data_IF_144109108675
#
_entry.id   IF_144109108675
#
_cell.length_a   1.000
_cell.length_b   1.000
_cell.length_c   1.000
_cell.angle_alpha   90.00
_cell.angle_beta   90.00
_cell.angle_gamma   90.00
#
_symmetry.space_group_name_H-M   'P 1'
#
loop_
_entity.id
_entity.type
_entity.pdbx_description
1 polymer ?
#
# COMPACT_ATOMS: atom_id res chain seq x y z
N UNK A 1 15.38 -13.19 15.73
CA UNK A 1 14.23 -11.96 15.36
C UNK A 1 14.28 -10.87 14.68
N UNK A 2 13.45 -10.32 13.89
CA UNK A 2 13.54 -9.78 12.98
C UNK A 2 12.95 -8.30 13.53
N UNK A 3 13.55 -7.33 13.16
CA UNK A 3 13.67 -5.51 13.88
C UNK A 3 13.88 -4.76 13.16
N UNK A 4 13.38 -3.90 13.08
CA UNK A 4 13.01 -2.97 12.00
C UNK A 4 13.23 -1.49 13.09
N UNK A 5 14.45 -0.78 12.65
CA UNK A 5 14.77 0.58 13.59
C UNK A 5 14.55 1.83 12.40
N UNK A 6 13.81 3.11 12.98
CA UNK A 6 13.66 4.36 12.76
C UNK A 6 15.15 4.93 13.13
N UNK A 7 16.03 5.50 12.14
CA UNK A 7 17.61 6.18 12.47
C UNK A 7 17.40 7.48 12.15
N UNK A 8 18.04 8.42 12.84
CA UNK A 8 18.33 9.70 12.85
C UNK A 8 19.07 9.97 11.39
N UNK A 9 19.07 10.57 10.68
CA UNK A 9 20.34 10.34 9.10
C UNK A 9 21.57 11.21 9.57
N UNK A 10 21.09 12.22 11.07
CA UNK A 10 22.34 13.41 11.16
C UNK A 10 23.00 12.34 12.23
N UNK A 11 22.45 11.64 12.88
CA UNK A 11 23.55 11.39 14.26
C UNK A 11 23.54 9.81 14.17
N UNK A 12 22.77 8.91 13.17
CA UNK A 12 23.04 7.72 13.15
C UNK A 12 21.87 6.58 14.05
N UNK A 13 22.01 7.76 15.26
CA UNK A 13 21.22 7.27 16.13
C UNK A 13 19.63 6.60 15.64
N UNK A 14 19.27 5.46 16.82
CA UNK A 14 18.25 4.67 16.63
C UNK A 14 16.80 5.63 17.60
N UNK A 15 15.77 5.81 16.74
CA UNK A 15 14.99 6.96 17.05
C UNK A 15 13.58 6.06 17.73
N UNK A 16 13.98 4.72 17.01
CA UNK A 16 12.41 3.51 17.11
C UNK A 16 13.19 2.46 16.90
N UNK A 17 12.81 1.41 17.83
CA UNK A 17 12.92 -0.15 17.48
C UNK A 17 11.90 -1.01 17.88
N UNK A 18 11.03 -1.39 16.85
CA UNK A 18 9.98 -2.37 16.61
C UNK A 18 10.45 -3.71 16.33
N UNK A 19 10.11 -4.94 16.93
CA UNK A 19 10.43 -6.12 16.47
C UNK A 19 8.91 -6.89 15.64
N UNK A 20 9.56 -7.17 14.44
CA UNK A 20 8.54 -7.15 13.71
C UNK A 20 8.02 -8.58 13.97
N UNK A 21 9.14 -9.71 14.29
CA UNK A 21 8.60 -11.05 14.49
C UNK A 21 10.02 -12.09 14.79
N UNK A 22 9.92 -13.08 15.89
CA UNK A 22 10.55 -14.10 16.23
C UNK A 22 10.47 -15.41 15.83
N UNK A 23 11.39 -16.19 15.26
CA UNK A 23 11.89 -17.49 14.93
C UNK A 23 12.50 -18.11 16.11
N UNK A 24 11.60 -19.57 16.45
CA UNK A 24 12.78 -20.23 17.14
C UNK A 24 12.99 -21.16 15.89
N UNK A 25 14.28 -21.18 15.65
CA UNK A 25 15.82 -22.00 14.92
C UNK A 25 15.20 -23.51 15.48
N UNK A 26 14.96 -24.66 14.88
CA UNK A 26 15.26 -25.26 14.92
C UNK A 26 15.86 -26.20 13.85
N UNK A 27 16.29 -27.56 14.22
CA UNK A 27 16.82 -28.18 13.04
C UNK A 27 16.08 -28.36 12.03
N UNK A 28 15.89 -27.95 10.96
CA UNK A 28 14.47 -28.89 9.81
C UNK A 28 15.18 -29.96 9.51
N UNK A 29 13.46 -30.83 9.35
CA UNK A 29 13.67 -32.63 9.38
C UNK A 29 13.47 -32.87 7.81
N UNK A 30 13.19 -31.56 6.67
CA UNK A 30 12.74 -31.31 5.80
C UNK A 30 12.85 -30.25 5.11
N UNK A 31 13.02 -30.50 3.86
CA UNK A 31 13.38 -29.37 2.74
C UNK A 31 12.34 -27.90 3.36
N UNK A 32 11.37 -28.51 3.24
CA UNK A 32 9.94 -27.32 3.40
C UNK A 32 9.88 -26.50 4.63
N UNK A 33 10.82 -27.09 5.84
CA UNK A 33 11.17 -26.63 6.71
C UNK A 33 12.46 -25.59 6.70
N UNK A 34 13.11 -25.42 5.76
CA UNK A 34 14.28 -24.33 5.33
C UNK A 34 13.64 -23.72 5.22
N UNK A 35 13.44 -21.82 5.83
CA UNK A 35 13.74 -20.82 5.41
C UNK A 35 12.21 -20.76 5.68
N UNK A 36 11.79 -19.58 5.15
CA UNK A 36 10.41 -18.85 5.21
C UNK A 36 9.96 -19.84 4.06
N UNK A 37 8.56 -20.08 4.47
CA UNK A 37 7.31 -20.66 3.62
C UNK A 37 6.89 -19.26 2.47
N UNK A 38 6.46 -19.16 1.18
CA UNK A 38 5.50 -18.71 0.51
C UNK A 38 4.90 -17.27 1.69
N UNK A 39 3.63 -17.85 2.47
CA UNK A 39 2.93 -17.41 3.30
C UNK A 39 3.54 -16.21 4.36
N UNK A 40 4.62 -16.56 4.96
CA UNK A 40 5.74 -16.29 5.60
C UNK A 40 6.51 -15.24 5.32
N UNK A 41 7.02 -14.89 4.32
CA UNK A 41 7.63 -14.28 3.07
C UNK A 41 6.50 -13.11 3.29
N UNK A 42 5.62 -13.40 2.59
CA UNK A 42 4.34 -12.60 2.40
C UNK A 42 3.80 -11.48 3.61
N UNK A 43 4.00 -12.11 4.65
CA UNK A 43 3.45 -11.73 6.17
C UNK A 43 4.40 -10.83 6.43
N UNK A 44 5.75 -11.46 6.44
CA UNK A 44 6.78 -10.28 6.66
C UNK A 44 6.86 -9.23 5.81
N UNK A 45 6.93 -9.09 4.83
CA UNK A 45 6.87 -8.03 3.64
C UNK A 45 5.95 -7.08 4.22
N UNK A 46 4.41 -7.47 4.03
CA UNK A 46 3.18 -6.70 4.52
C UNK A 46 3.40 -5.99 6.19
N UNK A 47 4.46 -6.66 6.92
CA UNK A 47 4.32 -5.52 8.18
C UNK A 47 5.45 -4.86 7.93
N UNK A 48 6.46 -5.25 7.03
CA UNK A 48 7.43 -4.18 6.84
C UNK A 48 6.98 -3.17 6.40
N UNK A 49 6.50 -2.89 5.28
CA UNK A 49 5.16 -1.89 4.68
C UNK A 49 4.47 -1.16 4.92
N UNK A 50 3.43 -1.94 6.12
CA UNK A 50 2.75 -1.03 7.18
C UNK A 50 3.45 -0.28 7.68
N UNK A 51 4.51 -0.45 7.98
CA UNK A 51 5.33 -0.12 9.20
C UNK A 51 6.09 1.54 7.87
N UNK A 52 6.67 1.20 6.91
CA UNK A 52 6.81 2.02 5.74
C UNK A 52 5.91 3.13 5.69
N UNK A 53 4.67 2.65 5.35
CA UNK A 53 3.46 3.28 5.15
C UNK A 53 2.87 4.08 6.01
N UNK A 54 2.80 4.24 7.25
CA UNK A 54 2.49 4.34 8.17
C UNK A 54 3.33 5.80 8.48
N UNK A 55 4.55 5.82 8.35
CA UNK A 55 5.31 7.08 8.03
C UNK A 55 5.16 7.64 7.37
N UNK A 56 5.32 7.71 5.88
CA UNK A 56 5.11 7.91 4.54
C UNK A 56 3.64 8.95 4.71
N UNK A 57 2.59 7.74 5.25
CA UNK A 57 1.28 8.60 5.56
C UNK A 57 1.31 10.08 5.88
N UNK A 58 1.78 10.40 6.87
CA UNK A 58 2.32 11.77 7.83
C UNK A 58 2.85 12.61 6.95
N UNK A 59 3.08 12.06 5.37
CA UNK A 59 3.90 13.29 5.11
C UNK A 59 2.46 13.52 3.64
N UNK A 60 1.76 12.51 3.37
CA UNK A 60 0.87 13.16 3.05
C UNK A 60 -0.17 13.82 3.28
N UNK A 61 0.26 15.41 3.67
CA UNK A 61 -0.66 16.27 3.61
C UNK A 61 -0.84 17.05 2.20
N UNK A 62 -2.08 17.80 1.83
CA UNK A 62 -2.36 18.25 0.25
C UNK A 62 -1.80 19.53 0.35
N UNK A 63 -0.90 20.27 1.74
CA UNK A 63 -0.15 21.03 1.35
C UNK A 63 -0.67 22.61 1.48
N UNK A 64 -2.11 22.56 1.21
CA UNK A 64 -2.91 23.90 1.59
C UNK A 64 -3.25 24.08 2.77
N UNK A 65 -2.52 25.15 2.96
CA UNK A 65 -2.55 26.28 4.09
C UNK A 65 -3.88 26.91 4.45
N UNK A 66 -4.86 27.13 3.46
CA UNK A 66 -5.63 27.93 3.41
C UNK A 66 -6.79 27.40 2.49
N UNK A 67 -7.93 27.82 2.70
CA UNK A 67 -9.35 27.10 2.13
C UNK A 67 -9.39 27.62 0.80
N UNK A 68 -9.44 27.21 -0.42
CA UNK A 68 -9.67 27.48 -1.93
C UNK A 68 -10.88 28.49 -1.96
N UNK A 69 -11.80 28.03 -1.28
CA UNK A 69 -13.30 29.01 -1.21
C UNK A 69 -13.21 30.49 -0.73
N UNK A 70 -12.84 30.59 0.35
CA UNK A 70 -12.21 31.52 1.49
C UNK A 70 -11.52 32.60 1.73
N UNK A 71 -10.62 31.36 1.75
CA UNK A 71 -9.20 32.44 1.85
C UNK A 71 -8.53 31.76 3.47
N UNK A 72 -9.57 31.35 3.92
CA UNK A 72 -9.60 31.23 6.00
C UNK A 72 -8.70 29.58 5.74
N UNK A 73 -8.26 30.05 7.28
CA UNK A 73 -6.69 28.57 7.64
C UNK A 73 -7.62 27.50 7.74
N UNK A 74 -6.96 26.40 7.17
CA UNK A 74 -7.38 24.93 7.34
C UNK A 74 -7.14 24.23 8.63
N UNK A 75 -8.38 23.71 9.05
CA UNK A 75 -8.14 22.62 10.35
C UNK A 75 -7.63 21.24 10.33
N UNK A 76 -6.86 20.43 10.75
CA UNK A 76 -7.19 19.04 10.99
C UNK A 76 -8.26 18.58 11.50
N UNK A 77 -9.15 17.98 11.14
CA UNK A 77 -10.01 16.95 11.05
C UNK A 77 -9.84 15.59 10.89
N UNK A 78 -8.76 14.66 11.80
CA UNK A 78 -8.60 13.47 11.81
C UNK A 78 -8.40 12.90 10.61
N UNK A 79 -8.56 11.99 10.41
CA UNK A 79 -8.06 10.99 9.16
C UNK A 79 -8.84 10.09 8.32
N UNK A 80 -8.53 10.13 7.69
CA UNK A 80 -9.25 8.84 6.17
C UNK A 80 -8.36 7.63 6.28
N UNK A 81 -9.07 6.51 6.36
CA UNK A 81 -8.61 4.85 5.38
C UNK A 81 -8.72 5.06 4.19
N UNK A 82 -7.63 4.68 3.64
CA UNK A 82 -7.77 4.31 2.42
C UNK A 82 -6.81 2.86 1.95
N UNK A 83 -7.49 2.33 1.34
CA UNK A 83 -6.98 1.14 0.23
C UNK A 83 -5.50 1.52 -0.35
N UNK A 84 -4.79 0.36 -0.77
CA UNK A 84 -3.47 0.92 -1.48
C UNK A 84 -3.06 -0.56 -1.79
N UNK A 85 -3.16 -0.88 -3.00
CA UNK A 85 -2.90 -2.68 -3.27
C UNK A 85 -1.16 -2.41 -4.10
N UNK A 86 -0.47 -3.26 -3.29
CA UNK A 86 0.85 -3.30 -3.58
C UNK A 86 0.69 -4.66 -4.03
N UNK A 87 2.05 -5.01 -5.04
CA UNK A 87 2.46 -6.40 -5.32
C UNK A 87 2.30 -7.97 -4.59
N UNK A 88 2.03 -7.56 -3.57
CA UNK A 88 2.71 -9.12 -2.62
C UNK A 88 1.27 -9.06 -1.89
N UNK A 89 0.87 -7.77 -0.92
CA UNK A 89 0.13 -7.76 -0.12
C UNK A 89 -0.60 -6.24 -0.01
N UNK A 90 -1.76 -6.61 0.46
CA UNK A 90 -2.90 -5.34 0.51
C UNK A 90 -2.85 -4.44 1.54
N UNK A 91 -2.52 -3.13 2.12
CA UNK A 91 -2.73 -2.26 2.72
C UNK A 91 -3.45 -1.05 3.09
N UNK A 92 -3.70 -0.60 4.02
CA UNK A 92 -4.68 0.59 4.61
C UNK A 92 -3.20 2.02 4.72
N UNK A 93 -3.86 2.60 3.96
CA UNK A 93 -3.06 4.34 4.65
C UNK A 93 -3.92 5.32 4.72
N UNK A 94 -3.53 5.27 6.19
CA UNK A 94 -3.87 6.87 6.60
C UNK A 94 -3.88 8.35 6.67
N UNK A 95 -4.81 8.86 5.99
CA UNK A 95 -4.22 10.30 5.41
C UNK A 95 -5.52 11.44 5.87
N UNK A 96 -4.60 12.75 6.16
CA UNK A 96 -5.35 13.77 7.57
C UNK A 96 -6.00 14.70 5.99
N UNK A 97 -7.36 14.68 7.21
CA UNK A 97 -8.61 15.36 6.46
C UNK A 97 -8.27 16.89 7.28
N UNK A 98 -9.24 17.92 5.99
CA UNK A 98 -8.97 19.25 6.62
C UNK A 98 -10.31 19.35 6.23
N UNK A 99 -10.99 20.66 7.13
CA UNK A 99 -11.65 21.74 7.13
C UNK A 99 -12.02 23.22 7.15
N UNK A 100 -12.61 23.78 6.49
CA UNK A 100 -12.15 25.21 7.05
C UNK A 100 -12.77 25.82 8.34
N UNK A 101 -11.81 26.65 8.59
CA UNK A 101 -12.29 26.85 9.96
C UNK A 101 -13.62 28.28 10.03
N UNK A 102 -13.60 28.87 9.04
CA UNK A 102 -14.49 29.62 8.55
C UNK A 102 -16.02 29.21 8.70
N UNK A 103 -16.88 29.54 9.73
CA UNK A 103 -18.32 29.67 10.13
C UNK A 103 -19.25 29.85 8.88
N UNK A 104 -19.98 29.15 8.03
CA UNK A 104 -20.57 29.27 6.54
C UNK A 104 -19.77 29.13 5.43
N UNK A 105 -18.84 28.82 5.33
CA UNK A 105 -17.57 27.87 4.09
C UNK A 105 -18.12 26.84 3.72
N UNK A 106 -18.01 26.01 5.16
CA UNK A 106 -18.53 24.51 4.69
C UNK A 106 -17.40 23.60 4.28
N UNK A 107 -16.62 23.74 3.37
CA UNK A 107 -15.71 23.21 3.07
C UNK A 107 -14.54 22.06 4.03
N UNK A 108 -14.53 21.07 3.11
CA UNK A 108 -13.40 19.94 3.60
C UNK A 108 -13.19 19.21 2.63
N UNK A 109 -12.38 18.66 3.03
CA UNK A 109 -11.43 17.75 2.43
C UNK A 109 -11.05 16.51 2.59
N UNK A 110 -11.18 15.22 2.60
CA UNK A 110 -11.87 14.21 2.32
C UNK A 110 -10.35 13.29 1.55
N UNK A 111 -9.07 13.23 1.31
CA UNK A 111 -8.40 12.47 -0.08
C UNK A 111 -8.15 11.04 0.73
N UNK A 112 -8.37 10.57 -0.54
CA UNK A 112 -7.96 9.05 -0.69
C UNK A 112 -6.59 9.10 -1.34
N UNK A 113 -6.16 7.69 -1.27
CA UNK A 113 -5.02 7.40 -2.32
C UNK A 113 -5.19 7.78 -3.88
N UNK A 114 -6.24 7.42 -4.20
CA UNK A 114 -6.91 7.59 -5.83
C UNK A 114 -6.86 9.30 -6.05
N UNK A 115 -7.43 9.60 -5.17
CA UNK A 115 -7.75 11.31 -5.44
C UNK A 115 -6.44 11.96 -5.25
N UNK A 116 -5.39 11.53 -4.58
CA UNK A 116 -4.21 12.31 -4.39
C UNK A 116 -3.08 11.69 -5.60
N UNK A 117 -3.56 10.65 -6.09
CA UNK A 117 -2.26 9.92 -7.35
C UNK A 117 -2.76 9.30 -8.74
N UNK A 118 -4.60 9.58 -8.26
CA UNK A 118 -4.94 9.07 -9.59
C UNK A 118 -5.63 7.47 -9.77
N UNK A 119 -4.59 6.68 -8.64
CA UNK A 119 -5.25 5.30 -8.65
C UNK A 119 -4.83 4.53 -7.15
N UNK A 120 -5.20 3.82 -6.52
CA UNK A 120 -4.30 2.66 -5.39
C UNK A 120 -4.22 1.70 -5.86
N UNK A 121 -3.58 1.33 -7.23
CA UNK A 121 -2.55 0.25 -7.14
C UNK A 121 -1.47 0.75 -7.48
N UNK A 122 -0.29 -0.11 -6.95
CA UNK A 122 0.96 0.21 -7.38
C UNK A 122 1.79 0.01 -8.93
N UNK A 123 2.27 0.78 -9.81
CA UNK A 123 2.34 0.27 -11.25
C UNK A 123 2.90 -1.01 -11.18
N UNK A 124 3.31 -1.35 -10.51
CA UNK A 124 4.29 -3.17 -10.88
C UNK A 124 3.07 -4.04 -10.89
N UNK A 125 2.30 -3.90 -9.87
CA UNK A 125 0.85 -4.65 -9.74
C UNK A 125 0.14 -4.70 -11.01
N UNK A 126 -0.15 -3.38 -11.42
CA UNK A 126 -0.88 -3.39 -13.04
C UNK A 126 -0.10 -3.92 -13.94
N UNK A 127 0.95 -3.62 -14.21
CA UNK A 127 1.72 -4.45 -15.40
C UNK A 127 1.92 -5.72 -14.90
N UNK A 128 1.76 -6.35 -13.86
CA UNK A 128 1.62 -7.81 -14.14
C UNK A 128 -0.07 -8.13 -14.02
N UNK A 129 -0.87 -7.39 -13.80
CA UNK A 129 -1.82 -7.85 -13.61
C UNK A 129 -2.57 -7.82 -15.68
N UNK A 130 -1.86 -6.45 -15.75
CA UNK A 130 -2.21 -6.47 -18.02
C UNK A 130 -1.26 -7.37 -18.34
N UNK A 131 -0.45 -7.87 -18.04
CA UNK A 131 0.35 -9.16 -18.61
C UNK A 131 -0.29 -10.29 -18.38
N UNK A 132 -1.39 -10.59 -17.46
CA UNK A 132 -1.50 -12.07 -17.34
C UNK A 132 -3.10 -11.68 -17.96
N UNK A 133 -3.57 -10.56 -18.18
CA UNK A 133 -4.89 -10.59 -18.44
C UNK A 133 -4.43 -10.93 -20.53
N UNK A 134 -3.65 -10.04 -20.53
CA UNK A 134 -3.16 -10.38 -22.19
C UNK A 134 -2.95 -12.08 -22.62
N UNK A 135 -2.60 -12.85 -21.86
CA UNK A 135 -2.62 -13.68 -21.55
C UNK A 135 -3.22 -14.78 -21.74
N UNK A 136 -4.06 -14.39 -20.92
CA UNK A 136 -5.79 -14.91 -21.15
C UNK A 136 -6.40 -14.96 -21.61
N UNK A 137 -6.28 -14.02 -22.37
CA UNK A 137 -7.19 -13.37 -23.92
C UNK A 137 -6.70 -14.17 -25.14
N UNK A 138 -4.95 -14.34 -24.98
CA UNK A 138 -4.62 -15.28 -26.16
C UNK A 138 -5.00 -16.57 -25.94
N UNK A 139 -4.98 -17.35 -24.54
CA UNK A 139 -5.88 -18.35 -24.55
C UNK A 139 -7.39 -18.67 -24.74
N UNK A 140 -7.88 -18.10 -24.66
CA UNK A 140 -9.16 -17.80 -25.05
C UNK A 140 -9.35 -17.72 -26.53
N UNK A 141 -8.57 -17.10 -27.50
CA UNK A 141 -8.85 -16.97 -28.90
C UNK A 141 -8.67 -18.70 -29.32
N UNK A 142 -7.38 -18.87 -28.72
CA UNK A 142 -6.31 -20.50 -29.09
C UNK A 142 -7.65 -21.84 -28.66
N UNK A 143 -8.33 -21.39 -27.29
CA UNK A 143 -9.34 -22.79 -26.97
C UNK A 143 -10.90 -22.62 -28.39
N UNK A 144 -11.13 -21.18 -28.46
CA UNK A 144 -11.80 -20.62 -29.37
C UNK A 144 -11.65 -21.30 -31.60
N UNK A 145 -10.90 -21.28 -30.89
CA UNK A 145 -10.09 -21.59 -32.76
C UNK A 145 -10.31 -23.09 -32.47
N UNK A 146 -9.68 -23.94 -31.73
CA UNK A 146 -9.60 -25.58 -31.48
C UNK A 146 -11.18 -26.21 -31.54
N UNK A 147 -12.04 -25.35 -30.85
CA UNK A 147 -13.52 -25.61 -31.25
C UNK A 147 -14.21 -25.36 -32.16
N UNK A 148 -13.61 -24.50 -33.27
CA UNK A 148 -14.62 -24.12 -34.38
C UNK A 148 -13.69 -25.23 -35.32
N UNK A 149 -12.79 -25.70 -34.92
CA UNK A 149 -11.91 -26.96 -35.98
C UNK A 149 -12.42 -27.97 -35.93
N UNK A 150 -12.92 -28.29 -34.41
CA UNK A 150 -13.75 -29.57 -34.26
C UNK A 150 -14.87 -29.75 -34.67
N UNK A 151 -15.65 -28.48 -35.32
CA UNK A 151 -17.40 -28.59 -35.40
C UNK A 151 -17.59 -28.86 -36.96
N UNK A 152 -16.31 -28.43 -37.92
CA UNK A 152 -16.36 -28.31 -39.03
C UNK A 152 -16.11 -29.43 -39.50
#
# INVERSE_FOLDING_TARGET
RIIVEKVAISSQEVIKRDTITGYALQCPTSIVELGLRHAEQIALLEKVQNIVLAEQSRLLDPGMPVCPICGNTLKKNGYKTSNFHAVFSDHTVCIQKHHCSQPGCGWHSTPTVTSLFGTNIHPDLDTIQCAQDQYRRQLRKAVGGLRGMNTA
#
